data_IF_119807860498
#
_entry.id   IF_119807860498
#
_cell.length_a   1.000
_cell.length_b   1.000
_cell.length_c   1.000
_cell.angle_alpha   90.00
_cell.angle_beta   90.00
_cell.angle_gamma   90.00
#
_symmetry.space_group_name_H-M   'P 1'
#
loop_
_entity.id
_entity.type
_entity.pdbx_description
1 polymer ?
#
# COMPACT_ATOMS: atom_id res chain seq x y z
N UNK A 1 -18.57 -33.75 2.77
CA UNK A 1 -17.68 -32.40 2.06
C UNK A 1 -16.18 -33.10 1.34
N UNK A 2 -15.73 -32.35 0.04
CA UNK A 2 -14.42 -32.82 -0.40
C UNK A 2 -13.63 -31.75 0.70
N UNK A 3 -12.07 -32.44 0.96
CA UNK A 3 -11.26 -32.15 1.34
C UNK A 3 -11.03 -30.08 0.88
N UNK A 4 -11.42 -30.42 -0.14
CA UNK A 4 -10.73 -29.60 -1.10
C UNK A 4 -12.09 -28.01 -0.77
N UNK A 5 -13.23 -28.50 -0.88
CA UNK A 5 -14.22 -27.34 -0.14
C UNK A 5 -14.02 -27.21 0.99
N UNK A 6 -13.50 -27.75 1.98
CA UNK A 6 -13.38 -27.55 3.96
C UNK A 6 -12.05 -26.31 3.28
N UNK A 7 -10.85 -26.89 2.49
CA UNK A 7 -9.95 -25.56 2.67
C UNK A 7 -10.26 -24.32 1.88
N UNK A 8 -11.40 -24.59 1.05
CA UNK A 8 -11.62 -22.78 0.60
C UNK A 8 -12.78 -22.71 1.63
N UNK A 9 -13.73 -22.71 2.36
CA UNK A 9 -14.64 -22.43 3.14
C UNK A 9 -14.15 -21.86 4.39
N UNK A 10 -12.71 -22.66 4.71
CA UNK A 10 -11.87 -22.47 6.12
C UNK A 10 -11.49 -21.27 5.87
N UNK A 11 -10.56 -21.20 4.29
CA UNK A 11 -9.90 -19.90 3.73
C UNK A 11 -10.94 -18.87 3.85
N UNK A 12 -11.82 -18.62 3.69
CA UNK A 12 -13.26 -17.89 3.27
C UNK A 12 -13.70 -17.42 4.90
N UNK A 13 -13.64 -18.07 5.63
CA UNK A 13 -14.05 -17.89 6.84
C UNK A 13 -12.82 -17.54 8.02
N UNK A 14 -11.64 -17.65 7.62
CA UNK A 14 -10.37 -16.45 7.99
C UNK A 14 -10.57 -15.25 7.65
N UNK A 15 -11.09 -14.81 6.29
CA UNK A 15 -11.47 -13.97 5.92
C UNK A 15 -12.54 -12.80 6.57
N UNK A 16 -13.45 -13.46 6.88
CA UNK A 16 -14.79 -13.17 7.64
C UNK A 16 -14.65 -12.68 8.77
N UNK A 17 -13.80 -13.56 9.30
CA UNK A 17 -13.08 -13.36 11.11
C UNK A 17 -12.39 -12.04 10.96
N UNK A 18 -11.51 -12.08 10.21
CA UNK A 18 -10.45 -11.29 10.35
C UNK A 18 -10.87 -9.59 9.93
N UNK A 19 -11.74 -9.99 9.29
CA UNK A 19 -12.74 -8.31 8.72
C UNK A 19 -13.23 -8.12 9.88
N UNK A 20 -14.31 -9.27 10.85
CA UNK A 20 -15.16 -8.96 11.75
C UNK A 20 -14.43 -8.84 12.78
N UNK A 21 -13.54 -9.30 13.44
CA UNK A 21 -12.98 -9.75 14.81
C UNK A 21 -11.19 -8.97 14.23
N UNK A 22 -10.98 -7.97 15.43
CA UNK A 22 -9.51 -6.98 15.28
C UNK A 22 -8.67 -8.11 15.97
N UNK A 23 -8.53 -9.81 14.92
CA UNK A 23 -7.10 -10.30 14.84
C UNK A 23 -6.73 -10.50 13.63
N UNK A 24 -5.22 -10.95 13.84
CA UNK A 24 -4.25 -11.23 12.69
C UNK A 24 -5.01 -11.66 11.70
N UNK A 25 -4.99 -11.71 10.41
CA UNK A 25 -5.52 -12.53 9.68
C UNK A 25 -4.54 -13.77 9.83
N UNK A 26 -3.05 -13.14 9.67
CA UNK A 26 -2.31 -14.20 9.00
C UNK A 26 -1.59 -15.32 10.12
N UNK A 27 -2.27 -14.87 11.33
CA UNK A 27 -1.98 -15.61 12.39
C UNK A 27 -3.54 -16.55 12.25
N UNK A 28 -4.45 -16.52 12.15
CA UNK A 28 -5.71 -17.54 12.02
C UNK A 28 -5.56 -18.38 10.67
N UNK A 29 -4.66 -17.61 9.37
CA UNK A 29 -4.04 -18.47 7.95
C UNK A 29 -3.10 -19.67 8.54
N UNK A 30 -1.77 -19.59 9.25
CA UNK A 30 -1.17 -20.36 9.96
C UNK A 30 -1.66 -21.34 10.68
N UNK A 31 -2.71 -21.21 12.04
CA UNK A 31 -3.47 -21.90 12.82
C UNK A 31 -4.82 -23.10 11.59
N UNK A 32 -5.00 -22.09 10.72
CA UNK A 32 -6.25 -22.72 9.87
C UNK A 32 -5.20 -23.97 8.67
N UNK A 33 -4.09 -23.14 8.62
CA UNK A 33 -3.18 -24.37 7.99
C UNK A 33 -2.43 -25.56 8.26
N UNK A 34 -2.34 -25.10 9.62
CA UNK A 34 -2.32 -26.82 10.69
C UNK A 34 -3.55 -27.37 11.06
N UNK A 35 -4.62 -26.61 11.19
CA UNK A 35 -5.45 -27.76 11.24
C UNK A 35 -6.41 -28.33 9.94
N UNK A 36 -6.46 -27.69 8.85
CA UNK A 36 -6.72 -28.23 8.06
C UNK A 36 -5.69 -29.13 7.00
N UNK A 37 -3.78 -28.93 7.34
CA UNK A 37 -3.02 -29.71 6.66
C UNK A 37 -2.92 -30.78 7.50
N UNK A 38 -2.67 -30.73 8.75
CA UNK A 38 -3.12 -32.03 9.54
C UNK A 38 -4.66 -32.96 9.89
N UNK A 39 -5.83 -32.01 9.79
CA UNK A 39 -6.83 -32.91 10.21
C UNK A 39 -7.57 -33.16 9.17
N UNK A 40 -7.44 -32.21 8.08
CA UNK A 40 -8.50 -32.45 6.63
C UNK A 40 -7.31 -33.85 5.52
N UNK A 41 -6.38 -33.26 5.34
CA UNK A 41 -5.09 -33.95 4.03
C UNK A 41 -4.20 -34.50 5.11
N UNK A 42 -4.11 -34.91 6.14
CA UNK A 42 -3.09 -35.53 6.65
C UNK A 42 -1.58 -35.66 6.47
N UNK A 43 -1.35 -34.58 5.88
CA UNK A 43 -0.17 -33.70 6.24
C UNK A 43 0.75 -33.55 7.30
N UNK A 44 1.87 -33.89 7.56
CA UNK A 44 2.89 -33.75 8.60
C UNK A 44 2.87 -32.33 8.93
N UNK A 45 3.06 -31.89 10.25
CA UNK A 45 3.10 -30.40 10.58
C UNK A 45 4.43 -29.61 9.81
N UNK A 46 5.69 -30.51 10.14
CA UNK A 46 7.11 -30.52 9.22
C UNK A 46 6.36 -29.47 7.73
N UNK A 47 5.71 -30.73 6.56
CA UNK A 47 5.41 -30.46 5.72
C UNK A 47 4.31 -29.11 5.40
N UNK A 48 3.95 -28.69 6.15
CA UNK A 48 2.89 -27.40 5.83
C UNK A 48 3.46 -26.44 6.03
N UNK A 49 4.57 -26.30 7.07
CA UNK A 49 5.51 -25.31 7.25
C UNK A 49 6.80 -25.46 5.91
N UNK A 50 7.25 -26.01 5.18
CA UNK A 50 7.76 -26.23 3.77
C UNK A 50 6.92 -24.77 2.88
N UNK A 51 5.40 -24.70 3.22
CA UNK A 51 4.79 -23.65 2.31
C UNK A 51 4.91 -22.18 3.12
N UNK A 52 5.84 -22.02 4.11
CA UNK A 52 6.49 -20.88 4.61
C UNK A 52 7.27 -19.75 3.78
N UNK A 53 6.92 -18.86 3.42
CA UNK A 53 7.50 -17.39 2.70
C UNK A 53 8.88 -17.20 3.26
N UNK A 54 9.88 -18.14 3.11
CA UNK A 54 11.07 -17.77 4.01
C UNK A 54 11.57 -16.14 3.52
N UNK A 55 11.49 -16.30 2.23
CA UNK A 55 12.06 -15.16 1.45
C UNK A 55 11.35 -13.96 1.78
N UNK A 56 9.93 -13.89 1.25
CA UNK A 56 9.34 -12.95 1.48
C UNK A 56 8.98 -12.27 2.85
N UNK A 57 9.80 -13.05 4.46
CA UNK A 57 9.40 -12.41 4.84
C UNK A 57 10.80 -11.77 5.55
N UNK A 58 12.08 -12.51 4.91
CA UNK A 58 13.28 -11.89 4.61
C UNK A 58 13.05 -10.02 4.55
N UNK A 59 12.82 -10.64 3.02
CA UNK A 59 12.43 -9.15 2.50
C UNK A 59 11.35 -7.97 3.02
N UNK A 60 10.65 -8.17 3.58
CA UNK A 60 9.38 -7.56 4.81
C UNK A 60 9.76 -7.09 5.60
N UNK A 61 10.72 -8.18 6.39
CA UNK A 61 11.49 -7.46 7.67
C UNK A 61 12.25 -6.23 7.52
N UNK A 62 13.12 -7.26 6.75
CA UNK A 62 14.37 -6.00 6.12
C UNK A 62 14.15 -4.56 5.83
N UNK A 63 12.91 -4.46 4.62
CA UNK A 63 12.47 -3.09 4.16
C UNK A 63 11.92 -2.38 4.78
N UNK A 64 10.59 -2.78 5.53
CA UNK A 64 10.02 -2.42 6.99
C UNK A 64 11.11 -2.08 8.42
N UNK A 65 11.84 -2.66 8.49
CA UNK A 65 12.79 -2.28 9.51
C UNK A 65 13.98 -1.12 9.25
N UNK A 66 14.11 -0.88 7.52
CA UNK A 66 14.91 -0.27 7.11
C UNK A 66 14.38 1.48 7.57
N UNK A 67 12.53 1.43 6.94
CA UNK A 67 12.10 2.33 6.77
C UNK A 67 11.40 2.88 8.10
N UNK A 68 11.55 1.89 8.78
CA UNK A 68 11.39 2.41 10.58
C UNK A 68 12.45 2.92 11.23
N UNK A 69 13.54 2.92 10.77
CA UNK A 69 14.90 3.75 11.34
C UNK A 69 14.95 5.00 10.31
N UNK A 70 14.53 5.10 8.96
CA UNK A 70 14.56 6.49 8.91
C UNK A 70 13.23 7.48 8.85
N UNK A 71 12.08 6.62 9.57
CA UNK A 71 10.97 7.43 10.18
C UNK A 71 11.80 7.63 11.44
N UNK A 72 12.12 7.49 12.60
CA UNK A 72 12.72 7.73 13.77
C UNK A 72 13.85 8.40 13.50
N UNK A 73 14.88 8.76 12.89
CA UNK A 73 15.62 9.66 12.90
C UNK A 73 15.39 11.09 12.03
N UNK A 74 14.00 10.88 11.68
CA UNK A 74 13.61 12.22 11.40
C UNK A 74 14.16 12.43 9.83
N UNK A 75 14.74 11.28 9.07
CA UNK A 75 14.85 11.50 7.53
C UNK A 75 13.38 11.55 6.73
N UNK A 76 12.46 11.07 7.33
CA UNK A 76 11.34 10.92 6.48
C UNK A 76 10.48 12.66 6.29
N UNK A 77 10.54 12.69 8.09
CA UNK A 77 9.92 14.53 8.60
C UNK A 77 10.83 15.30 7.70
N UNK A 78 12.00 15.54 7.38
CA UNK A 78 13.02 16.29 6.86
C UNK A 78 12.75 16.13 5.05
N UNK A 79 12.12 14.89 4.31
CA UNK A 79 12.35 15.00 3.48
C UNK A 79 10.70 15.53 2.81
N UNK A 80 9.55 15.82 3.90
CA UNK A 80 8.06 16.47 3.37
C UNK A 80 9.07 17.71 3.56
N UNK A 81 9.34 18.37 4.62
CA UNK A 81 9.66 19.96 4.78
C UNK A 81 10.07 20.50 3.81
N UNK A 82 11.58 19.38 3.09
CA UNK A 82 11.99 20.08 2.04
C UNK A 82 11.09 20.25 0.59
N UNK A 83 10.11 19.18 0.78
CA UNK A 83 9.37 19.17 -0.81
C UNK A 83 8.42 20.05 -0.34
N UNK A 84 7.86 20.32 0.52
CA UNK A 84 6.68 21.43 1.13
C UNK A 84 7.49 22.79 0.50
N UNK A 85 8.92 23.02 0.63
CA UNK A 85 9.68 24.52 0.73
C UNK A 85 9.83 24.43 -0.94
N UNK A 86 10.03 23.41 -1.59
CA UNK A 86 10.20 23.31 -3.15
C UNK A 86 9.55 24.01 -3.82
N UNK A 87 7.91 24.07 -3.33
CA UNK A 87 6.95 23.92 -4.16
C UNK A 87 6.39 25.84 -4.16
N UNK A 88 7.93 26.71 -3.51
CA UNK A 88 7.97 27.91 -4.10
C UNK A 88 6.28 29.02 -4.35
N UNK A 89 5.51 28.34 -3.39
CA UNK A 89 4.08 29.07 -3.09
C UNK A 89 2.97 29.02 -4.39
N UNK A 90 3.25 28.38 -4.39
CA UNK A 90 1.71 28.15 -5.71
C UNK A 90 0.95 26.97 -4.91
N UNK A 91 -0.20 27.78 -4.08
CA UNK A 91 -1.10 26.88 -3.82
C UNK A 91 -1.37 25.67 -4.57
N UNK A 92 -2.07 25.93 -5.99
CA UNK A 92 -2.52 24.97 -6.68
C UNK A 92 -1.58 23.80 -6.87
N UNK A 93 -0.12 23.88 -6.41
CA UNK A 93 0.96 22.64 -6.63
C UNK A 93 0.61 21.88 -5.34
N UNK A 94 0.48 22.40 -4.25
CA UNK A 94 0.08 21.82 -3.17
C UNK A 94 -0.45 20.42 -2.88
N UNK A 95 -1.47 19.80 -3.91
CA UNK A 95 -2.24 18.48 -3.75
C UNK A 95 -1.09 17.32 -4.24
N UNK A 96 -0.43 18.31 -5.69
CA UNK A 96 0.37 17.25 -6.29
C UNK A 96 1.67 16.87 -5.69
N UNK A 97 2.28 18.05 -4.99
CA UNK A 97 3.45 17.71 -3.86
C UNK A 97 2.85 16.93 -2.58
N UNK A 98 1.72 16.53 -2.26
CA UNK A 98 1.33 15.46 -1.39
C UNK A 98 0.85 14.31 -1.94
N UNK A 99 0.78 14.60 -3.41
CA UNK A 99 0.75 13.24 -4.40
C UNK A 99 1.90 12.58 -4.54
N UNK A 100 2.50 13.04 -4.62
CA UNK A 100 4.55 13.08 -4.98
C UNK A 100 5.48 12.37 -3.71
N UNK A 101 5.25 13.09 -3.06
CA UNK A 101 5.43 12.61 -1.67
C UNK A 101 5.05 11.69 -0.88
N UNK A 102 3.46 11.13 -0.61
CA UNK A 102 2.98 10.03 -0.41
C UNK A 102 3.44 8.94 -0.96
N UNK A 103 3.76 8.80 -2.67
CA UNK A 103 4.03 7.92 -3.31
C UNK A 103 5.41 7.71 -3.68
N UNK A 104 6.13 8.58 -3.06
CA UNK A 104 7.54 8.61 -3.04
C UNK A 104 8.00 7.55 -1.72
N UNK A 105 7.22 7.83 -1.19
CA UNK A 105 7.58 7.20 0.90
C UNK A 105 6.71 5.94 0.42
N UNK A 106 6.12 5.54 -0.26
CA UNK A 106 5.83 3.95 -0.44
C UNK A 106 6.21 3.42 -1.19
N UNK A 107 7.01 4.08 -2.34
CA UNK A 107 7.81 3.18 -3.23
C UNK A 107 9.18 3.36 -2.70
N UNK A 108 9.58 3.81 -1.65
CA UNK A 108 10.89 3.64 -1.27
C UNK A 108 10.57 2.69 0.46
N UNK A 109 9.70 1.49 0.36
CA UNK A 109 9.38 1.02 1.37
C UNK A 109 8.30 1.03 1.95
N UNK A 110 7.79 2.31 2.67
CA UNK A 110 6.64 2.53 3.48
C UNK A 110 5.47 2.32 3.36
N UNK A 111 4.89 1.21 3.86
CA UNK A 111 3.48 0.92 4.07
C UNK A 111 2.23 2.07 3.84
N UNK A 112 1.75 2.02 2.66
CA UNK A 112 0.79 3.18 2.67
C UNK A 112 -0.15 3.87 3.41
N UNK A 113 -0.55 2.82 4.78
CA UNK A 113 -1.35 3.74 5.67
C UNK A 113 -0.30 4.55 6.72
N UNK A 114 1.03 4.13 6.66
CA UNK A 114 2.16 4.84 7.40
C UNK A 114 2.38 6.16 6.43
N UNK A 115 2.89 6.15 5.04
CA UNK A 115 2.68 7.39 4.08
C UNK A 115 1.47 8.30 4.31
N UNK A 116 0.04 7.80 4.85
CA UNK A 116 -0.71 8.57 4.89
C UNK A 116 -1.14 9.18 6.08
N UNK A 117 -0.32 8.52 7.10
CA UNK A 117 -0.63 9.07 8.44
C UNK A 117 0.36 10.41 8.35
N UNK A 118 1.54 10.13 7.79
CA UNK A 118 2.31 11.12 8.45
C UNK A 118 2.09 12.39 7.39
N UNK A 119 1.57 12.18 5.82
CA UNK A 119 1.44 13.29 5.13
C UNK A 119 -0.36 13.89 5.40
N UNK A 120 -0.85 13.34 5.54
CA UNK A 120 -2.34 14.03 5.43
C UNK A 120 -2.37 14.87 6.77
N UNK A 121 -2.02 14.82 7.99
CA UNK A 121 -2.27 16.04 8.93
C UNK A 121 -1.41 17.03 8.13
N UNK A 122 -0.21 17.33 7.58
CA UNK A 122 0.42 18.23 6.72
C UNK A 122 -0.63 18.38 6.11
N UNK A 123 -1.26 17.59 4.64
CA UNK A 123 -1.78 17.99 3.71
C UNK A 123 -3.43 18.97 4.40
N UNK A 124 -3.79 18.24 5.05
CA UNK A 124 -5.56 19.03 5.94
C UNK A 124 -4.93 20.32 6.31
N UNK A 125 -3.85 19.96 7.29
CA UNK A 125 -3.47 21.50 7.65
C UNK A 125 -3.26 22.72 6.58
N UNK A 126 -2.68 22.03 5.17
CA UNK A 126 -2.84 23.42 4.23
C UNK A 126 -4.13 23.68 3.36
N UNK A 127 -4.90 22.55 3.30
CA UNK A 127 -5.92 22.66 3.14
C UNK A 127 -7.36 23.48 3.78
N UNK A 128 -7.09 23.72 4.78
CA UNK A 128 -7.19 24.68 5.77
C UNK A 128 -6.69 26.07 5.80
N UNK A 129 -5.88 26.32 5.80
CA UNK A 129 -5.01 27.49 5.80
C UNK A 129 -5.14 27.91 4.47
N UNK A 130 -5.17 27.34 3.36
CA UNK A 130 -5.38 28.21 1.72
C UNK A 130 -6.77 27.53 1.31
N UNK A 131 -7.69 27.04 2.34
CA UNK A 131 -9.17 26.97 1.72
C UNK A 131 -9.09 25.79 0.25
N UNK A 132 -8.08 24.99 0.44
CA UNK A 132 -8.56 23.46 -0.20
C UNK A 132 -9.38 23.06 -0.13
N UNK A 133 -9.90 22.46 -1.06
CA UNK A 133 -11.50 21.25 -0.65
C UNK A 133 -10.45 19.88 0.00
N UNK A 134 -10.47 19.99 1.47
CA UNK A 134 -10.45 18.85 2.40
C UNK A 134 -10.60 17.74 1.44
N UNK A 135 -11.58 17.54 0.66
CA UNK A 135 -11.88 15.93 -0.15
C UNK A 135 -10.58 16.04 -1.38
N UNK A 136 -10.28 17.42 -1.98
CA UNK A 136 -9.18 17.10 -3.21
C UNK A 136 -7.79 16.30 -2.50
N UNK A 137 -7.08 17.30 -1.11
CA UNK A 137 -6.20 16.98 -0.68
C UNK A 137 -6.12 15.26 -0.14
N UNK A 138 -7.25 15.38 0.66
CA UNK A 138 -7.26 13.59 0.96
C UNK A 138 -7.22 12.76 0.00
N UNK A 139 -8.02 12.46 -1.05
CA UNK A 139 -7.88 11.71 -2.26
C UNK A 139 -6.40 11.99 -3.10
N UNK A 140 -5.95 13.15 -2.99
CA UNK A 140 -4.15 13.34 -3.93
C UNK A 140 -3.40 12.45 -2.62
N UNK A 141 -3.65 12.51 -1.88
CA UNK A 141 -2.33 12.14 -0.59
C UNK A 141 -2.68 10.35 -0.77
N UNK A 142 -4.23 10.03 -0.80
CA UNK A 142 -4.17 8.56 -0.94
C UNK A 142 -3.75 7.75 -2.07
N UNK A 143 -4.58 8.75 -3.43
CA UNK A 143 -4.01 7.84 -4.59
C UNK A 143 -2.26 8.03 -4.91
N UNK A 144 -1.74 9.30 -4.23
CA UNK A 144 -0.08 9.44 -4.13
C UNK A 144 0.04 8.19 -3.67
N UNK A 145 -0.39 7.67 -2.39
CA UNK A 145 0.40 6.38 -1.36
C UNK A 145 -0.05 5.13 -2.50
N UNK A 146 -1.23 5.51 -2.96
CA UNK A 146 -1.38 4.03 -3.78
C UNK A 146 -0.70 4.06 -5.40
N UNK A 147 -0.23 5.02 -5.86
CA UNK A 147 0.90 4.91 -6.68
C UNK A 147 1.77 4.28 -6.59
N UNK A 148 2.40 4.67 -5.38
CA UNK A 148 4.23 3.80 -4.86
C UNK A 148 3.82 2.41 -4.72
N UNK A 149 2.80 1.94 -4.02
CA UNK A 149 2.51 0.36 -3.71
C UNK A 149 3.22 -0.17 -4.46
N UNK A 150 3.50 -0.46 -5.80
CA UNK A 150 3.72 -1.82 -7.02
C UNK A 150 5.16 -1.07 -7.00
N UNK A 151 5.55 -0.50 -6.37
CA UNK A 151 6.98 -0.29 -6.55
C UNK A 151 7.96 -1.82 -6.34
N UNK A 152 8.97 -1.58 -7.07
CA UNK A 152 9.43 -3.55 -6.71
C UNK A 152 10.43 -3.21 -5.02
N UNK A 153 10.65 -2.08 -5.00
CA UNK A 153 11.41 -1.62 -3.32
C UNK A 153 9.98 -1.39 -2.45
N UNK A 154 8.63 -1.37 -3.10
CA UNK A 154 7.44 -1.01 -1.86
C UNK A 154 6.97 -2.58 -1.82
N UNK A 155 6.45 -2.61 -0.57
CA UNK A 155 5.88 -4.04 0.71
C UNK A 155 5.21 -4.47 -0.38
N UNK A 156 3.64 -3.95 -1.25
CA UNK A 156 2.52 -4.60 -2.13
C UNK A 156 3.73 -4.96 -3.33
N UNK A 157 4.17 -4.21 -4.04
CA UNK A 157 5.33 -4.52 -5.41
C UNK A 157 6.00 -6.06 -4.81
N UNK A 158 6.56 -5.89 -3.51
CA UNK A 158 7.23 -7.18 -2.94
C UNK A 158 6.22 -8.44 -3.16
N UNK A 159 5.29 -8.11 -2.40
CA UNK A 159 4.70 -9.07 -2.00
C UNK A 159 4.33 -9.94 -3.20
N UNK A 160 3.22 -8.85 -3.81
CA UNK A 160 2.61 -9.32 -5.56
C UNK A 160 3.90 -9.96 -6.15
N UNK A 161 5.08 -9.66 -6.88
CA UNK A 161 5.91 -10.54 -7.35
C UNK A 161 6.40 -11.50 -6.85
N UNK A 162 6.98 -11.31 -5.12
CA UNK A 162 7.04 -12.82 -4.99
C UNK A 162 6.00 -14.00 -5.02
N UNK A 163 4.62 -13.65 -4.67
CA UNK A 163 3.62 -14.70 -4.98
C UNK A 163 3.93 -14.80 -6.54
N UNK A 164 3.87 -13.91 -7.21
CA UNK A 164 3.87 -14.60 -8.84
C UNK A 164 5.24 -15.42 -9.31
N UNK A 165 6.14 -14.89 -8.82
CA UNK A 165 7.46 -15.84 -9.01
C UNK A 165 7.35 -16.98 -8.49
N UNK A 166 6.50 -17.24 -6.96
CA UNK A 166 6.25 -18.89 -6.32
C UNK A 166 5.47 -19.50 -6.86
N UNK A 167 3.94 -18.79 -7.96
CA UNK A 167 3.21 -19.39 -8.58
C UNK A 167 3.24 -19.84 -9.84
N UNK A 168 5.12 -19.84 -10.22
CA UNK A 168 5.44 -20.11 -11.30
C UNK A 168 5.21 -18.99 -12.80
N UNK A 169 4.32 -17.94 -12.28
CA UNK A 169 3.76 -16.95 -13.71
C UNK A 169 4.53 -16.25 -14.10
N UNK A 170 4.62 -16.09 -14.93
CA UNK A 170 5.22 -14.75 -15.86
C UNK A 170 5.00 -13.26 -15.12
N UNK A 171 6.18 -12.58 -14.82
CA UNK A 171 6.38 -11.91 -13.69
C UNK A 171 6.60 -10.35 -14.58
N UNK A 172 6.25 -9.21 -14.13
CA UNK A 172 6.67 -7.64 -14.92
C UNK A 172 6.52 -6.92 -13.70
N UNK A 173 7.50 -7.09 -12.69
CA UNK A 173 7.90 -6.40 -11.37
C UNK A 173 7.51 -4.48 -11.67
N UNK A 174 8.32 -4.32 -13.08
CA UNK A 174 8.07 -2.57 -13.37
C UNK A 174 7.44 -2.25 -14.24
N UNK A 175 5.98 -3.28 -14.53
CA UNK A 175 5.27 -3.18 -15.73
C UNK A 175 4.00 -3.15 -14.56
N UNK A 176 4.09 -3.94 -13.64
CA UNK A 176 2.84 -3.77 -12.65
C UNK A 176 3.15 -2.28 -12.04
N UNK A 177 4.19 -1.57 -11.67
CA UNK A 177 4.62 -0.66 -10.98
C UNK A 177 4.30 1.16 -11.78
N UNK A 178 4.44 0.58 -13.39
CA UNK A 178 4.37 2.22 -14.06
C UNK A 178 2.87 1.91 -14.09
N UNK A 179 2.83 0.74 -14.81
CA UNK A 179 1.01 0.51 -15.29
C UNK A 179 0.02 0.74 -13.61
N UNK A 180 0.05 0.99 -12.67
CA UNK A 180 -0.58 1.30 -11.16
C UNK A 180 -0.14 2.58 -10.84
N UNK A 181 0.78 3.34 -11.30
CA UNK A 181 1.27 4.51 -11.02
C UNK A 181 0.46 5.49 -12.25
N UNK A 182 0.50 5.07 -13.51
CA UNK A 182 -0.13 5.83 -14.51
C UNK A 182 -1.25 5.63 -14.20
N UNK A 183 -1.94 4.63 -13.75
CA UNK A 183 -3.45 5.09 -13.24
C UNK A 183 -3.91 5.68 -12.16
N UNK A 184 -3.20 5.23 -11.50
CA UNK A 184 -3.52 6.44 -9.89
C UNK A 184 -2.87 7.97 -10.16
N UNK A 185 -1.98 8.44 -11.21
CA UNK A 185 -1.98 9.69 -11.73
C UNK A 185 -2.92 9.86 -12.62
N UNK A 186 -3.67 9.27 -13.18
CA UNK A 186 -5.10 9.57 -13.86
C UNK A 186 -6.54 9.65 -12.99
N UNK A 187 -6.30 9.05 -11.92
CA UNK A 187 -7.22 9.11 -10.80
C UNK A 187 -6.45 10.32 -10.17
N UNK A 188 -5.47 10.74 -9.49
CA UNK A 188 -5.37 12.12 -9.36
C UNK A 188 -5.75 13.43 -10.25
N UNK A 189 -5.27 13.25 -11.57
CA UNK A 189 -5.60 14.39 -12.51
C UNK A 189 -7.02 14.52 -12.45
N UNK A 190 -8.42 13.57 -12.69
CA UNK A 190 -9.89 13.18 -12.41
C UNK A 190 -9.83 13.73 -10.91
N UNK A 191 -9.51 13.90 -9.61
CA UNK A 191 -10.02 13.97 -8.77
C UNK A 191 -9.51 15.61 -8.73
N UNK A 192 -7.85 16.07 -9.40
CA UNK A 192 -7.78 17.38 -9.18
C UNK A 192 -8.32 18.08 -10.45
N UNK A 193 -8.92 17.50 -11.34
CA UNK A 193 -10.09 18.22 -12.14
C UNK A 193 -11.46 18.47 -11.23
N UNK A 194 -11.77 17.39 -11.15
CA UNK A 194 -13.28 17.65 -10.16
C UNK A 194 -13.78 18.59 -9.29
N UNK A 195 -12.64 18.12 -7.91
CA UNK A 195 -12.68 18.76 -6.71
C UNK A 195 -11.97 20.10 -6.70
N UNK A 196 -11.81 20.40 -7.90
CA UNK A 196 -11.69 22.17 -7.63
C UNK A 196 -10.33 22.81 -7.46
N UNK A 197 -9.54 21.79 -8.70
CA UNK A 197 -8.01 22.29 -8.71
C UNK A 197 -7.68 23.14 -10.32
N UNK A 198 -8.83 23.60 -10.85
CA UNK A 198 -8.96 24.46 -12.12
C UNK A 198 -8.88 25.77 -10.96
N UNK A 199 -9.60 25.90 -10.12
CA UNK A 199 -10.31 26.93 -8.58
C UNK A 199 -8.90 27.56 -8.43
N UNK A 200 -8.00 26.68 -7.85
CA UNK A 200 -7.20 27.05 -7.39
C UNK A 200 -6.45 27.68 -8.52
N UNK A 201 -6.02 26.95 -10.11
CA UNK A 201 -5.15 27.21 -10.89
C UNK A 201 -5.26 28.83 -10.95
N UNK A 202 -6.75 29.14 -11.44
CA UNK A 202 -7.33 30.21 -11.56
C UNK A 202 -7.38 31.68 -10.69
N UNK A 203 -6.86 31.52 -9.57
CA UNK A 203 -6.89 32.07 -8.14
C UNK A 203 -5.55 32.48 -8.65
N UNK A 204 -4.35 31.84 -8.99
CA UNK A 204 -3.14 32.89 -8.52
C UNK A 204 -2.53 32.49 -7.52
N UNK A 205 -3.49 32.01 -6.45
CA UNK A 205 -2.74 31.97 -4.98
C UNK A 205 -1.27 31.70 -4.59
N UNK A 206 -0.62 32.60 -4.10
CA UNK A 206 0.74 32.09 -3.51
C UNK A 206 0.75 31.76 -1.98
N UNK A 207 0.93 30.88 -1.78
CA UNK A 207 1.66 30.65 -0.43
C UNK A 207 3.08 31.76 0.27
N UNK A 208 2.58 32.53 1.14
CA UNK A 208 3.26 33.63 1.69
C UNK A 208 4.27 32.38 2.90
N UNK A 209 5.22 31.43 2.47
CA UNK A 209 6.16 30.65 3.31
C UNK A 209 6.60 32.08 4.25
N UNK A 210 6.57 32.81 4.86
CA UNK A 210 6.35 33.41 5.83
C UNK A 210 6.26 33.96 7.46
N UNK A 211 7.20 33.93 8.01
CA UNK A 211 7.12 33.95 9.63
C UNK A 211 5.90 33.07 10.38
N UNK A 212 6.03 32.10 11.12
CA UNK A 212 4.80 31.84 12.11
C UNK A 212 4.09 33.39 12.68
N UNK A 213 4.60 34.03 12.85
CA UNK A 213 4.48 35.27 13.70
C UNK A 213 3.46 36.06 13.00
N UNK A 214 3.30 35.99 11.66
CA UNK A 214 2.60 36.98 10.99
C UNK A 214 1.16 36.97 10.88
N UNK A 215 0.35 38.07 12.27
CA UNK A 215 -1.34 37.60 12.16
C UNK A 215 -1.72 37.41 10.40
N UNK A 216 -2.99 36.84 10.10
CA UNK A 216 -3.74 36.92 9.28
C UNK A 216 -4.33 38.45 8.76
N UNK A 217 -4.71 38.54 7.91
CA UNK A 217 -5.37 39.87 7.69
C UNK A 217 -6.47 40.56 8.29
N UNK A 218 -7.26 39.76 9.38
CA UNK A 218 -8.60 39.57 10.17
C UNK A 218 -7.64 38.96 11.28
N UNK A 219 -6.96 40.14 12.19
CA UNK A 219 -6.52 40.47 13.76
C UNK A 219 -7.34 39.45 14.81
N UNK A 220 -7.90 38.15 14.45
CA UNK A 220 -8.48 37.34 15.47
C UNK A 220 -7.14 36.56 16.12
N UNK A 221 -7.13 36.54 16.81
CA UNK A 221 -6.40 35.73 18.14
C UNK A 221 -6.66 34.88 18.43
N UNK A 222 -7.00 33.21 17.68
CA UNK A 222 -7.40 32.15 17.77
C UNK A 222 -6.47 31.43 19.02
N UNK A 223 -7.24 31.56 20.36
CA UNK A 223 -6.79 31.10 21.17
C UNK A 223 -6.69 28.86 20.56
N UNK A 224 -5.13 28.73 22.18
CA UNK A 224 -4.83 27.58 22.29
C UNK A 224 -5.70 26.46 22.29
N UNK A 225 -5.88 25.86 20.88
CA UNK A 225 -6.53 24.29 20.64
C UNK A 225 -5.97 23.88 19.70
N UNK A 226 -5.34 24.21 18.50
CA UNK A 226 -4.68 23.87 17.50
C UNK A 226 -3.45 22.74 17.65
N UNK A 227 -3.32 22.09 17.78
CA UNK A 227 -1.81 21.13 17.27
C UNK A 227 -1.15 22.07 16.71
N UNK A 228 -0.41 22.71 17.41
CA UNK A 228 0.50 23.56 16.98
C UNK A 228 1.30 22.81 16.09
N UNK A 229 1.67 21.93 15.24
CA UNK A 229 3.01 21.96 13.99
C UNK A 229 4.06 22.80 14.40
N UNK A 230 4.37 23.05 15.75
CA UNK A 230 5.58 23.67 16.06
C UNK A 230 6.61 22.85 15.24
N UNK A 231 6.85 23.50 13.71
CA UNK A 231 8.25 23.17 13.31
C UNK A 231 9.19 23.39 14.63
N UNK A 232 9.36 22.62 15.26
CA UNK A 232 10.66 22.71 16.20
C UNK A 232 11.84 22.45 15.29
N UNK A 233 12.18 23.33 15.17
CA UNK A 233 13.84 23.76 14.39
C UNK A 233 14.48 23.33 15.26
N UNK A 234 14.27 21.84 15.77
CA UNK A 234 15.54 21.03 16.01
C UNK A 234 16.69 21.46 15.82
N UNK A 235 17.42 22.32 16.20
CA UNK A 235 19.08 22.44 16.35
C UNK A 235 19.18 21.17 15.24
N UNK A 236 20.10 21.20 14.22
CA UNK A 236 20.02 19.48 13.40
C UNK A 236 21.33 19.64 14.04
N UNK A 237 21.75 18.99 15.28
CA UNK A 237 22.39 18.28 15.96
C UNK A 237 23.78 17.74 14.91
N UNK A 238 25.06 17.76 14.89
CA UNK A 238 25.91 17.36 13.76
C UNK A 238 24.87 15.52 13.42
N UNK A 239 24.90 15.12 14.51
CA UNK A 239 24.61 13.59 14.83
C UNK A 239 23.28 13.25 14.07
N UNK A 240 21.99 14.43 14.21
CA UNK A 240 20.71 13.79 13.10
C UNK A 240 21.21 14.10 11.85
N UNK A 241 22.20 15.22 11.37
CA UNK A 241 22.35 15.40 9.87
C UNK A 241 23.11 13.74 9.68
N UNK A 242 24.29 13.62 9.88
CA UNK A 242 25.01 12.12 10.01
C UNK A 242 24.13 11.32 9.53
N UNK A 243 23.42 10.58 10.91
CA UNK A 243 22.04 9.94 10.55
C UNK A 243 21.14 9.46 9.86
N UNK A 244 20.67 10.79 8.83
CA UNK A 244 19.78 11.15 8.14
C UNK A 244 20.57 11.02 6.65
N UNK A 245 21.88 11.93 6.74
CA UNK A 245 22.90 11.49 5.46
C UNK A 245 23.13 9.56 5.07
N UNK A 246 23.15 9.09 6.19
CA UNK A 246 23.45 7.63 6.24
C UNK A 246 22.59 7.25 5.86
N UNK A 247 21.40 7.41 6.37
CA UNK A 247 20.16 6.38 5.52
C UNK A 247 19.34 6.64 4.45
N UNK A 248 19.69 8.04 3.72
CA UNK A 248 19.30 8.69 2.72
C UNK A 248 20.72 7.65 1.94
N UNK A 249 21.64 7.55 2.13
CA UNK A 249 22.42 6.85 1.00
C UNK A 249 22.36 5.36 1.53
N UNK A 250 21.87 4.88 2.52
CA UNK A 250 21.82 3.36 3.03
C UNK A 250 20.10 2.98 1.29
N UNK A 251 19.18 4.08 1.28
CA UNK A 251 18.18 3.78 0.68
C UNK A 251 18.27 3.87 -0.73
N UNK A 252 19.38 4.90 -0.77
CA UNK A 252 19.98 5.07 -2.67
C UNK A 252 20.65 3.57 -3.09
N UNK A 253 21.44 2.78 -1.98
CA UNK A 253 21.94 1.79 -2.30
C UNK A 253 21.21 0.25 -2.29
N UNK A 254 19.98 0.58 -1.45
CA UNK A 254 19.20 -0.54 -2.02
C UNK A 254 18.44 -0.45 -3.08
N UNK A 255 18.34 1.25 -3.54
CA UNK A 255 17.61 1.45 -4.69
C UNK A 255 18.31 0.97 -5.96
N UNK A 256 19.67 1.66 -5.83
CA UNK A 256 20.71 1.15 -7.16
C UNK A 256 21.05 -0.53 -7.34
N UNK A 257 21.17 -0.79 -5.83
CA UNK A 257 21.20 -2.11 -6.31
C UNK A 257 20.40 -3.04 -6.53
N UNK A 258 19.18 -2.96 -5.70
CA UNK A 258 18.62 -3.66 -6.28
C UNK A 258 17.52 -3.68 -7.77
N UNK A 259 17.66 -2.62 -8.68
CA UNK A 259 17.17 -1.69 -9.91
C UNK A 259 18.15 -1.92 -10.78
N UNK A 260 19.70 -1.69 -10.70
CA UNK A 260 20.40 -1.79 -11.57
C UNK A 260 21.40 -2.76 -11.32
N UNK A 261 21.52 -3.51 -10.30
CA UNK A 261 22.24 -4.14 -10.01
C UNK A 261 21.38 -5.72 -10.02
N UNK A 262 20.36 -5.87 -10.22
CA UNK A 262 19.54 -7.11 -9.69
C UNK A 262 19.97 -7.53 -8.73
N UNK A 263 20.08 -7.34 -7.31
CA UNK A 263 20.63 -7.70 -6.11
C UNK A 263 19.42 -8.52 -5.80
N UNK A 264 19.21 -9.24 -4.66
CA UNK A 264 18.30 -9.82 -3.62
C UNK A 264 17.96 -8.27 -2.85
N UNK A 265 16.35 -7.80 -3.04
CA UNK A 265 16.08 -7.12 -2.25
C UNK A 265 15.89 -6.88 -0.53
N UNK A 266 15.79 -8.38 -0.47
CA UNK A 266 15.85 -8.88 1.31
C UNK A 266 17.25 -8.39 1.72
N UNK A 267 18.08 -9.41 1.39
CA UNK A 267 19.37 -9.43 1.74
C UNK A 267 19.64 -8.48 1.98
N UNK A 268 19.57 -7.62 0.57
CA UNK A 268 19.95 -6.04 0.14
C UNK A 268 19.77 -5.09 1.82
N UNK A 269 18.49 -5.02 1.90
CA UNK A 269 17.87 -4.13 2.92
C UNK A 269 18.25 -4.43 4.42
N UNK A 270 18.26 -6.13 4.87
CA UNK A 270 18.79 -6.35 5.61
C UNK A 270 20.23 -5.85 6.05
N UNK A 271 21.03 -5.95 5.04
CA UNK A 271 22.61 -5.76 5.11
C UNK A 271 22.43 -4.51 5.29
N UNK A 272 22.15 -3.08 4.61
CA UNK A 272 21.81 -1.74 4.55
C UNK A 272 21.07 -1.39 6.12
N UNK A 273 20.29 -2.08 6.68
CA UNK A 273 19.90 -2.04 7.70
C UNK A 273 20.36 -2.37 8.74
N UNK A 274 21.35 -3.74 8.89
CA UNK A 274 22.33 -4.01 9.36
C UNK A 274 23.48 -2.88 10.25
N UNK A 275 23.44 -2.55 8.74
CA UNK A 275 25.02 -1.43 8.81
C UNK A 275 24.55 -0.29 9.61
N UNK A 276 23.54 0.28 9.54
CA UNK A 276 22.84 1.67 10.05
C UNK A 276 22.45 1.14 11.42
N UNK A 277 22.01 0.16 11.88
CA UNK A 277 22.15 -0.37 13.61
C UNK A 277 23.49 -0.86 13.88
N UNK A 278 24.37 -1.13 13.20
CA UNK A 278 25.67 -1.14 14.02
C UNK A 278 26.53 0.75 13.98
N UNK A 279 26.29 1.61 13.09
CA UNK A 279 26.63 2.89 13.41
C UNK A 279 25.49 3.51 14.70
N UNK A 280 24.21 3.36 14.36
CA UNK A 280 23.60 3.65 15.12
C UNK A 280 22.49 3.20 16.41
N UNK A 281 23.12 1.97 17.28
CA UNK A 281 22.60 1.00 17.71
C UNK A 281 20.82 1.65 18.48
N UNK A 282 21.26 2.78 19.13
CA UNK A 282 19.89 3.53 19.82
C UNK A 282 18.71 3.30 19.05
N UNK A 283 18.64 3.88 17.60
CA UNK A 283 17.73 4.38 16.67
C UNK A 283 17.27 3.14 16.33
N UNK A 284 18.24 2.07 16.40
CA UNK A 284 17.62 0.58 15.49
C UNK A 284 17.03 0.05 16.59
N UNK A 285 17.58 0.12 18.07
CA UNK A 285 16.87 -0.79 19.11
C UNK A 285 15.09 -0.60 18.96
N UNK A 286 14.98 0.91 18.80
CA UNK A 286 13.72 1.44 18.78
C UNK A 286 12.81 1.31 17.73
N UNK A 287 13.76 0.82 16.52
CA UNK A 287 12.89 0.94 15.08
C UNK A 287 12.45 -0.90 15.09
N UNK A 288 13.19 -1.31 15.88
CA UNK A 288 12.31 -2.89 15.49
C UNK A 288 10.72 -2.98 16.23
N UNK A 289 10.79 -2.12 17.05
CA UNK A 289 8.87 -2.28 17.62
C UNK A 289 8.33 -1.45 16.44
N UNK A 290 8.84 -0.80 15.18
CA UNK A 290 8.15 -0.28 14.38
C UNK A 290 8.53 -0.99 13.43
N UNK A 291 8.51 -2.48 13.00
CA UNK A 291 8.71 -3.17 12.03
C UNK A 291 7.15 -3.69 11.77
N UNK A 292 6.61 -3.64 10.66
CA UNK A 292 4.81 -3.98 10.20
C UNK A 292 4.96 -5.65 10.51
N UNK A 293 5.30 -5.99 11.97
CA UNK A 293 4.85 -7.27 11.76
C UNK A 293 3.74 -7.89 11.94
N UNK A 294 2.51 -6.78 11.53
CA UNK A 294 0.77 -7.51 11.57
C UNK A 294 1.13 -8.00 10.16
N UNK A 295 1.69 -7.10 9.27
CA UNK A 295 1.56 -7.48 7.51
C UNK A 295 2.65 -8.54 7.23
N UNK A 296 4.07 -8.66 7.95
CA UNK A 296 4.83 -9.63 7.97
C UNK A 296 4.38 -11.25 8.69
N UNK A 297 3.39 -11.22 9.72
CA UNK A 297 2.54 -12.36 9.73
C UNK A 297 1.45 -12.46 9.05
N UNK A 298 0.82 -11.58 8.57
CA UNK A 298 -0.65 -11.60 7.16
C UNK A 298 -0.06 -12.08 6.32
N UNK A 299 1.08 -11.93 5.48
CA UNK A 299 1.86 -12.31 4.36
C UNK A 299 1.84 -13.63 4.56
N UNK A 300 3.27 -13.85 5.51
CA UNK A 300 3.35 -15.28 5.96
C UNK A 300 2.21 -16.48 6.11
N UNK A 301 1.39 -16.17 6.82
CA UNK A 301 0.06 -16.82 7.29
C UNK A 301 -0.56 -17.41 6.27
N UNK A 302 -1.02 -16.26 5.22
CA UNK A 302 -1.64 -16.36 4.23
C UNK A 302 -1.03 -17.46 2.95
N UNK A 303 0.32 -17.23 2.59
CA UNK A 303 0.81 -17.48 1.64
C UNK A 303 1.22 -19.19 2.04
N UNK A 304 1.49 -19.46 3.48
CA UNK A 304 1.40 -20.49 3.89
C UNK A 304 0.29 -21.26 3.52
N UNK A 305 -0.96 -20.55 3.92
CA UNK A 305 -2.28 -22.00 3.70
C UNK A 305 -2.27 -21.93 2.37
N UNK A 306 -1.98 -20.84 1.52
CA UNK A 306 -2.14 -21.21 0.10
C UNK A 306 -1.21 -22.43 -0.70
N UNK A 307 -0.02 -22.24 0.04
CA UNK A 307 0.97 -23.26 -0.11
C UNK A 307 0.75 -24.29 -0.05
N UNK A 308 -0.37 -24.79 1.44
CA UNK A 308 -0.62 -25.97 1.95
C UNK A 308 -1.88 -26.40 0.65
N UNK A 309 -2.56 -25.29 0.10
CA UNK A 309 -4.08 -25.72 -0.69
C UNK A 309 -3.35 -26.08 -2.24
N UNK A 310 -2.06 -24.97 -2.36
CA UNK A 310 -1.57 -25.96 -3.82
C UNK A 310 -0.89 -27.56 -3.66
N UNK A 311 -0.06 -27.30 -2.66
CA UNK A 311 0.45 -29.00 -2.35
C UNK A 311 -0.96 -29.97 -2.35
N UNK A 312 -2.02 -29.62 -1.63
CA UNK A 312 -3.17 -30.99 -1.47
C UNK A 312 -3.81 -30.90 -3.01
N UNK A 313 -3.39 -29.94 -4.07
CA UNK A 313 -4.44 -30.01 -5.64
C UNK A 313 -5.30 -29.33 -4.82
N UNK A 314 -5.41 -28.77 -4.19
CA UNK A 314 -7.32 -27.44 -3.75
C UNK A 314 -7.32 -26.71 -5.20
N UNK A 315 -5.72 -26.24 -5.70
CA UNK A 315 -5.50 -25.10 -6.40
C UNK A 315 -6.35 -26.17 -7.53
N UNK A 316 -5.60 -26.59 -8.00
CA UNK A 316 -6.36 -27.52 -9.46
C UNK A 316 -7.84 -28.27 -9.36
N UNK A 317 -8.24 -28.36 -8.22
CA UNK A 317 -9.71 -28.46 -8.12
C UNK A 317 -10.72 -27.23 -8.56
N UNK A 318 -10.13 -26.20 -8.07
CA UNK A 318 -10.59 -24.84 -8.63
C UNK A 318 -10.26 -24.44 -10.16
N UNK A 319 -9.30 -24.82 -10.46
CA UNK A 319 -8.97 -24.84 -12.19
C UNK A 319 -10.25 -25.22 -12.81
N UNK A 320 -10.24 -26.81 -12.13
CA UNK A 320 -11.04 -27.20 -13.12
C UNK A 320 -12.55 -27.20 -13.07
N UNK A 321 -13.06 -26.45 -11.80
CA UNK A 321 -14.39 -25.39 -11.55
C UNK A 321 -14.26 -24.45 -12.39
N UNK A 322 -13.23 -24.07 -12.61
CA UNK A 322 -13.08 -22.53 -13.68
C UNK A 322 -13.24 -22.48 -15.27
N UNK A 323 -12.33 -23.70 -15.48
CA UNK A 323 -12.76 -24.10 -16.70
C UNK A 323 -14.13 -24.37 -17.26
N UNK A 324 -14.94 -25.39 -16.24
CA UNK A 324 -16.43 -25.35 -16.27
C UNK A 324 -16.71 -23.74 -16.72
N UNK A 325 -16.31 -22.77 -16.35
CA UNK A 325 -16.94 -21.55 -16.78
C UNK A 325 -16.75 -20.98 -18.31
N UNK A 326 -17.88 -21.36 -19.03
CA UNK A 326 -17.66 -20.86 -20.46
C UNK A 326 -16.81 -19.54 -21.26
N UNK A 327 -16.57 -18.92 -20.24
CA UNK A 327 -15.22 -17.71 -20.53
C UNK A 327 -14.66 -17.60 -19.83
N UNK A 328 -13.32 -17.47 -20.13
CA UNK A 328 -12.03 -17.45 -19.09
C UNK A 328 -11.98 -15.45 -18.82
N UNK A 329 -12.34 -14.84 -20.10
CA UNK A 329 -12.49 -13.56 -19.71
C UNK A 329 -13.69 -12.88 -18.82
N UNK A 330 -14.43 -13.64 -18.91
CA UNK A 330 -15.83 -13.13 -17.81
C UNK A 330 -15.14 -14.01 -16.12
N UNK A 331 -14.40 -15.18 -16.63
CA UNK A 331 -13.77 -15.35 -14.88
C UNK A 331 -12.46 -14.51 -14.23
N UNK A 332 -12.15 -13.69 -15.19
CA UNK A 332 -11.22 -13.20 -14.69
C UNK A 332 -11.94 -11.65 -14.62
N UNK A 333 -12.96 -10.97 -14.76
CA UNK A 333 -13.68 -9.89 -14.19
C UNK A 333 -14.16 -10.14 -12.79
N UNK A 334 -14.83 -11.34 -12.70
CA UNK A 334 -15.12 -12.04 -11.74
C UNK A 334 -14.25 -12.00 -10.12
N UNK A 335 -12.65 -12.23 -10.68
CA UNK A 335 -12.14 -12.42 -9.75
C UNK A 335 -11.32 -11.14 -9.53
N UNK A 336 -11.24 -10.19 -10.57
CA UNK A 336 -11.19 -8.70 -10.29
C UNK A 336 -12.04 -8.30 -9.36
N UNK A 337 -13.45 -8.32 -10.02
CA UNK A 337 -14.54 -8.01 -8.22
C UNK A 337 -14.24 -8.40 -7.76
N UNK A 338 -13.85 -9.63 -7.15
CA UNK A 338 -13.90 -10.16 -5.78
C UNK A 338 -12.87 -9.28 -4.88
N UNK A 339 -11.30 -9.04 -5.79
CA UNK A 339 -10.23 -8.60 -5.19
C UNK A 339 -10.90 -7.19 -4.79
N UNK A 340 -11.44 -6.16 -5.34
CA UNK A 340 -11.79 -5.09 -5.01
C UNK A 340 -12.67 -4.95 -4.04
N UNK A 341 -14.12 -5.92 -3.86
CA UNK A 341 -14.73 -5.78 -3.20
C UNK A 341 -14.33 -5.99 -1.77
N UNK A 342 -13.67 -7.57 -1.92
CA UNK A 342 -13.13 -7.73 -0.33
C UNK A 342 -11.99 -7.07 0.27
N UNK A 343 -11.17 -6.57 -1.18
CA UNK A 343 -9.95 -5.52 -0.53
C UNK A 343 -10.68 -3.98 0.04
N UNK A 344 -12.16 -3.66 -0.04
CA UNK A 344 -12.77 -2.56 0.12
C UNK A 344 -12.73 -2.19 1.59
N UNK A 345 -13.03 -3.84 2.10
CA UNK A 345 -13.19 -3.68 3.55
C UNK A 345 -12.41 -4.71 4.10
N UNK A 346 -11.30 -5.31 3.87
CA UNK A 346 -10.37 -5.96 4.52
C UNK A 346 -8.85 -5.46 3.76
N UNK A 347 -8.02 -6.40 4.38
CA UNK A 347 -6.42 -5.93 3.79
C UNK A 347 -5.96 -6.21 2.05
N UNK A 348 -5.92 -5.27 1.17
CA UNK A 348 -5.13 -5.23 0.00
C UNK A 348 -3.97 -6.12 -0.42
N UNK A 349 -3.00 -6.30 0.77
CA UNK A 349 -2.09 -7.19 1.34
C UNK A 349 -2.32 -8.54 0.65
N UNK A 350 -3.50 -8.61 1.81
CA UNK A 350 -3.99 -9.90 2.62
C UNK A 350 -4.43 -10.49 1.00
N UNK A 351 -5.30 -10.16 0.88
CA UNK A 351 -6.20 -10.52 -0.66
C UNK A 351 -5.15 -10.85 -1.35
N UNK A 352 -4.29 -10.01 -1.82
CA UNK A 352 -3.37 -9.90 -3.13
C UNK A 352 -2.58 -12.01 -3.01
N UNK A 353 -2.32 -11.97 -1.74
CA UNK A 353 -1.41 -13.30 -1.27
C UNK A 353 -2.23 -14.32 -1.76
N UNK A 354 -3.63 -14.15 -1.76
CA UNK A 354 -4.58 -15.15 -1.68
C UNK A 354 -4.77 -15.46 -3.07
N UNK A 355 -5.56 -14.03 -3.67
CA UNK A 355 -6.24 -14.18 -5.37
C UNK A 355 -5.20 -14.73 -6.17
N UNK A 356 -3.97 -13.80 -6.11
CA UNK A 356 -3.13 -14.39 -7.23
C UNK A 356 -2.84 -16.09 -7.35
N UNK A 357 -2.39 -16.68 -6.46
CA UNK A 357 -2.60 -18.09 -6.39
C UNK A 357 -3.57 -18.47 -7.22
N UNK A 358 -4.86 -18.57 -6.25
CA UNK A 358 -6.14 -18.89 -6.98
C UNK A 358 -6.41 -18.49 -8.25
N UNK A 359 -5.66 -17.69 -9.03
CA UNK A 359 -5.84 -17.36 -10.22
C UNK A 359 -4.47 -18.54 -11.31
N UNK A 360 -4.24 -18.71 -10.75
CA UNK A 360 -2.81 -20.16 -11.34
C UNK A 360 -4.00 -20.62 -12.78
N UNK A 361 -4.72 -21.70 -12.47
CA UNK A 361 -5.41 -22.26 -12.67
C UNK A 361 -5.73 -21.86 -14.48
N UNK A 362 -6.13 -20.46 -13.84
CA UNK A 362 -6.84 -19.43 -15.14
C UNK A 362 -5.85 -18.86 -15.99
N UNK A 363 -4.75 -18.63 -15.62
CA UNK A 363 -3.49 -18.00 -15.78
C UNK A 363 -2.62 -18.88 -16.91
N UNK A 364 -2.64 -20.23 -16.05
CA UNK A 364 -1.71 -21.11 -16.81
C UNK A 364 -2.45 -21.65 -18.48
N UNK A 365 -3.57 -22.03 -18.09
CA UNK A 365 -4.65 -22.04 -19.21
C UNK A 365 -4.11 -21.28 -20.51
N UNK A 366 -3.25 -20.59 -20.76
CA UNK A 366 -2.90 -19.69 -21.84
C UNK A 366 -3.66 -18.64 -22.39
N UNK A 367 -4.97 -18.57 -22.35
CA UNK A 367 -6.30 -18.18 -22.99
C UNK A 367 -6.11 -16.23 -22.48
N UNK A 368 -4.99 -16.18 -21.13
CA UNK A 368 -5.04 -14.71 -20.65
C UNK A 368 -3.53 -14.53 -20.56
N UNK A 369 -3.56 -13.08 -20.77
CA UNK A 369 -1.94 -12.80 -20.31
C UNK A 369 -2.09 -12.64 -18.58
N UNK A 370 -1.03 -13.54 -18.25
CA UNK A 370 -0.90 -13.21 -16.56
C UNK A 370 -0.66 -12.50 -16.11
N UNK A 371 0.72 -11.58 -17.16
CA UNK A 371 0.91 -10.21 -16.26
C UNK A 371 0.05 -9.13 -16.48
N UNK A 372 -1.12 -9.28 -17.15
CA UNK A 372 -2.35 -8.43 -17.34
C UNK A 372 -3.02 -8.47 -16.54
N UNK A 373 -3.59 -9.74 -16.35
CA UNK A 373 -4.63 -10.36 -15.23
C UNK A 373 -3.77 -10.06 -13.82
N UNK A 374 -2.34 -10.25 -13.54
CA UNK A 374 -1.85 -9.83 -12.30
C UNK A 374 -1.84 -8.05 -12.36
N UNK A 375 -1.83 -7.14 -13.45
CA UNK A 375 -1.54 -5.81 -13.20
C UNK A 375 -3.22 -5.38 -12.97
N UNK A 376 -4.02 -5.81 -13.72
CA UNK A 376 -5.53 -5.64 -13.72
C UNK A 376 -6.25 -5.98 -11.67
N UNK A 377 -5.46 -6.95 -11.27
CA UNK A 377 -6.02 -7.37 -10.03
C UNK A 377 -5.15 -6.62 -9.19
N UNK A 378 -3.84 -6.59 -9.07
CA UNK A 378 -3.25 -5.48 -8.17
C UNK A 378 -4.04 -3.80 -8.38
N UNK A 379 -4.40 -3.79 -9.35
CA UNK A 379 -4.86 -2.01 -9.81
C UNK A 379 -6.26 -2.13 -9.08
N UNK A 380 -7.17 -3.09 -9.18
CA UNK A 380 -8.51 -3.15 -8.78
C UNK A 380 -8.61 -3.35 -7.41
N UNK A 381 -7.50 -3.95 -6.66
CA UNK A 381 -7.81 -4.35 -5.32
C UNK A 381 -7.11 -3.02 -4.54
N UNK A 382 -6.18 -2.45 -5.17
CA UNK A 382 -5.70 -1.44 -4.14
C UNK A 382 -6.35 -0.10 -4.54
N UNK A 383 -7.11 0.76 -5.46
CA UNK A 383 -6.82 2.04 -5.56
C UNK A 383 -8.66 2.10 -5.20
N UNK A 384 -9.24 0.92 -4.10
CA UNK A 384 -10.40 1.07 -3.40
C UNK A 384 -10.17 1.17 -2.09
N UNK A 385 -8.38 1.55 -1.87
CA UNK A 385 -7.97 1.88 -0.48
C UNK A 385 -8.59 3.18 0.18
N UNK A 386 -9.30 3.96 -1.02
CA UNK A 386 -10.00 5.38 -1.20
C UNK A 386 -11.06 5.60 -0.08
N UNK A 387 -11.60 4.31 0.51
CA UNK A 387 -13.32 4.21 1.00
C UNK A 387 -12.34 4.55 2.46
N UNK A 388 -13.74 5.31 3.22
CA UNK A 388 -13.51 5.42 4.58
C UNK A 388 -13.78 4.23 5.83
N UNK A 389 -13.88 3.36 5.00
CA UNK A 389 -13.78 1.87 5.85
C UNK A 389 -11.97 1.29 6.04
N UNK A 390 -11.38 1.69 4.67
CA UNK A 390 -10.12 1.27 4.19
C UNK A 390 -9.10 2.30 5.66
N UNK A 391 -7.92 1.74 5.87
CA UNK A 391 -7.46 2.28 6.81
C UNK A 391 -6.69 3.89 6.28
N UNK A 392 -6.28 3.99 5.12
CA UNK A 392 -5.92 5.37 4.36
C UNK A 392 -7.02 6.57 4.52
N UNK A 393 -8.75 6.06 4.16
CA UNK A 393 -9.76 6.41 4.06
C UNK A 393 -10.02 6.83 5.57
N UNK A 394 -9.92 6.56 6.67
CA UNK A 394 -9.92 6.51 8.03
C UNK A 394 -9.26 7.62 8.55
N UNK A 395 -8.03 7.69 7.93
CA UNK A 395 -6.57 8.34 8.91
C UNK A 395 -7.05 9.85 7.44
N UNK A 396 -7.55 9.91 6.53
CA UNK A 396 -8.02 11.52 6.18
C UNK A 396 -9.36 11.87 6.77
N UNK A 397 -10.34 11.20 7.11
CA UNK A 397 -11.15 11.64 7.96
C UNK A 397 -10.52 12.24 9.13
N UNK A 398 -10.10 11.41 9.84
CA UNK A 398 -9.85 11.58 10.98
C UNK A 398 -8.60 12.93 11.47
N UNK A 399 -7.69 13.07 10.08
CA UNK A 399 -7.31 14.49 10.09
C UNK A 399 -8.21 15.86 9.70
N UNK A 400 -9.35 15.29 8.93
CA UNK A 400 -10.47 16.70 8.44
C UNK A 400 -10.79 17.59 9.95
N UNK A 401 -11.00 18.64 9.31
CA UNK A 401 -11.65 19.49 10.31
C UNK A 401 -13.31 19.03 10.70
N UNK A 402 -13.41 19.35 12.29
CA UNK A 402 -14.76 18.79 12.80
C UNK A 402 -15.95 19.31 11.81
N UNK A 403 -15.77 20.97 11.12
CA UNK A 403 -16.87 21.20 10.20
C UNK A 403 -16.99 20.69 8.80
N UNK A 404 -15.85 20.00 8.39
CA UNK A 404 -15.78 18.93 7.30
C UNK A 404 -15.64 17.71 6.75
N UNK A 405 -15.37 17.09 8.59
CA UNK A 405 -15.07 15.95 8.77
C UNK A 405 -16.27 14.63 8.02
N UNK A 406 -17.81 15.35 8.05
CA UNK A 406 -18.99 14.67 7.47
C UNK A 406 -18.87 14.45 6.15
N UNK A 407 -18.23 15.52 5.54
CA UNK A 407 -18.83 16.15 3.82
C UNK A 407 -17.47 15.00 3.27
N UNK A 408 -16.15 15.11 4.15
CA UNK A 408 -15.02 14.12 3.66
C UNK A 408 -15.15 12.86 3.56
N UNK A 409 -15.95 12.34 4.85
CA UNK A 409 -16.37 10.88 4.98
C UNK A 409 -17.26 10.45 3.70
N UNK A 410 -18.29 11.53 3.49
CA UNK A 410 -19.41 11.11 2.84
C UNK A 410 -18.81 11.17 1.53
N UNK A 411 -17.71 12.45 1.22
CA UNK A 411 -17.10 12.04 -0.19
C UNK A 411 -16.02 10.65 -0.57
N UNK A 412 -15.02 10.85 0.63
CA UNK A 412 -14.75 9.31 0.37
C UNK A 412 -15.39 7.64 0.52
N UNK A 413 -16.72 7.97 0.61
CA UNK A 413 -17.80 6.95 0.77
C UNK A 413 -18.24 7.06 -0.72
N UNK A 414 -18.38 7.49 -1.68
CA UNK A 414 -18.99 7.77 -2.90
C UNK A 414 -17.99 7.47 -4.01
N UNK A 415 -16.42 8.15 -3.76
CA UNK A 415 -15.73 7.40 -4.00
C UNK A 415 -14.90 6.44 -4.43
N UNK A 416 -14.78 5.78 -2.88
CA UNK A 416 -14.40 4.14 -3.30
C UNK A 416 -15.80 3.39 -3.31
N UNK A 417 -16.86 3.81 -3.05
CA UNK A 417 -17.74 2.30 -4.10
C UNK A 417 -17.90 3.09 -5.08
N UNK A 418 -17.81 3.83 -5.90
CA UNK A 418 -17.49 4.84 -7.40
C UNK A 418 -16.34 3.63 -8.01
N UNK A 419 -15.42 3.51 -7.30
CA UNK A 419 -13.66 2.73 -7.52
C UNK A 419 -14.56 1.33 -7.39
N UNK A 420 -15.08 1.08 -6.43
CA UNK A 420 -15.28 -0.26 -6.75
C UNK A 420 -16.11 -1.01 -8.13
N UNK A 421 -17.04 -0.05 -8.06
CA UNK A 421 -18.15 -0.32 -9.21
C UNK A 421 -17.06 -0.26 -10.67
N UNK A 422 -16.25 0.76 -10.69
CA UNK A 422 -15.67 1.15 -12.23
C UNK A 422 -14.53 0.12 -12.52
N UNK A 423 -13.73 0.42 -11.32
CA UNK A 423 -12.23 -0.25 -11.27
C UNK A 423 -12.05 -0.92 -12.14
N UNK A 424 -12.59 -2.23 -11.49
CA UNK A 424 -12.52 -3.72 -12.00
C UNK A 424 -12.45 -3.54 -13.55
N UNK A 425 -14.05 -2.90 -14.00
CA UNK A 425 -13.92 -3.52 -15.72
C UNK A 425 -13.17 -2.42 -16.44
N UNK A 426 -12.61 -1.14 -16.12
CA UNK A 426 -11.70 -0.64 -16.80
C UNK A 426 -10.32 -1.40 -16.58
N UNK A 427 -9.93 -1.80 -15.71
CA UNK A 427 -8.27 -2.71 -15.66
C UNK A 427 -8.81 -4.08 -16.83
N UNK A 428 -9.97 -4.49 -16.69
CA UNK A 428 -10.28 -5.42 -17.68
C UNK A 428 -10.06 -5.07 -18.56
N UNK A 429 -10.59 -4.09 -19.02
CA UNK A 429 -11.34 -3.65 -20.58
C UNK A 429 -9.58 -2.90 -21.14
N UNK A 430 -9.06 -2.57 -20.08
CA UNK A 430 -7.38 -2.07 -20.15
C UNK A 430 -6.62 -2.95 -20.79
N UNK A 431 -6.61 -3.77 -19.79
CA UNK A 431 -5.21 -4.71 -19.90
C UNK A 431 -5.42 -6.26 -20.46
N UNK A 432 -6.73 -6.92 -20.09
CA UNK A 432 -6.96 -7.77 -19.78
C UNK A 432 -7.79 -8.68 -20.98
N UNK A 433 -8.70 -7.54 -22.28
CA UNK A 433 -9.30 -7.48 -23.01
C UNK A 433 -8.07 -7.71 -24.60
N UNK A 434 -6.98 -6.78 -24.27
CA UNK A 434 -6.06 -6.85 -25.65
C UNK A 434 -5.45 -7.72 -25.31
N UNK A 435 -5.46 -8.62 -24.39
CA UNK A 435 -4.48 -9.99 -24.48
C UNK A 435 -3.15 -9.56 -24.16
N UNK A 436 -2.68 -9.10 -23.42
CA UNK A 436 -0.95 -8.22 -23.73
C UNK A 436 -0.19 -9.60 -22.48
#
# INVERSE_FOLDING_TARGET
MSPHVVAILVLAGIFVLGTTRSVNLGVLALVGAFVVGVGTFAVDAGDVLDGFPANLFVILVGVTYLFAMAKRNGTVDWLVARSVQAVQGRVAALPWVMFVLSGALVALGALSPAAVAIIAPVGMAFATRYGINPLLMGLMVIHGSAAGNFSPLGVLGVITNGVVERSGLPGSPMGIFVANAAFNIVLGLVVYLAFGGLKLIKSGARCSVGDPNTPGPDGTSIGTGGVAVRSRIVEVTATARRQRSATLTGLAVLAVGALVFDLDIGLLAMTVAAALALLYPETAKAAVADISWGVVLLICGIVTYVGLMESAGTVDFIGQAIASVSSALLAALVLLYVGAVVSAFASTTGILGALIPLAVPLLVSGQLGAVAVVIALSISASVVDSSPFSTNGALVVANASQDRESAVYRGLMIWGFSLVAVTPLVTWAVFVLPGW
#
